data_IF_709756971739
#
_entry.id   IF_709756971739
#
_cell.length_a   1.000
_cell.length_b   1.000
_cell.length_c   1.000
_cell.angle_alpha   90.00
_cell.angle_beta   90.00
_cell.angle_gamma   90.00
#
_symmetry.space_group_name_H-M   'P 1'
#
loop_
_entity.id
_entity.type
_entity.pdbx_description
1 polymer ?
#
# COMPACT_ATOMS: atom_id res chain seq x y z
N UNK A 1 -34.70 -23.62 -12.56
CA UNK A 1 -33.95 -22.94 -13.48
C UNK A 1 -34.18 -21.66 -13.08
N UNK A 2 -33.26 -20.48 -12.60
CA UNK A 2 -33.37 -19.12 -12.25
C UNK A 2 -32.35 -18.23 -12.84
N UNK A 3 -33.32 -17.50 -13.30
CA UNK A 3 -32.39 -15.80 -13.87
C UNK A 3 -32.03 -14.72 -13.37
N UNK A 4 -30.93 -14.27 -13.42
CA UNK A 4 -30.47 -12.87 -12.94
C UNK A 4 -29.55 -11.68 -13.69
N UNK A 5 -29.32 -10.63 -13.41
CA UNK A 5 -28.77 -10.15 -13.90
C UNK A 5 -27.33 -9.61 -13.50
N UNK A 6 -27.02 -10.46 -12.42
CA UNK A 6 -25.75 -11.11 -11.51
C UNK A 6 -24.83 -12.26 -11.90
N UNK A 7 -24.29 -12.76 -12.66
CA UNK A 7 -23.42 -13.14 -12.69
C UNK A 7 -23.07 -13.79 -11.01
N UNK A 8 -22.24 -12.79 -11.18
CA UNK A 8 -21.31 -12.59 -9.89
C UNK A 8 -22.03 -13.55 -8.32
N UNK A 9 -23.24 -12.88 -8.73
CA UNK A 9 -24.23 -13.27 -7.20
C UNK A 9 -24.57 -14.95 -7.44
N UNK A 10 -24.63 -15.27 -8.45
CA UNK A 10 -24.90 -16.63 -9.12
C UNK A 10 -23.65 -17.35 -8.59
N UNK A 11 -22.30 -16.95 -8.55
CA UNK A 11 -21.35 -17.85 -8.76
C UNK A 11 -21.02 -18.11 -7.14
N UNK A 12 -21.79 -16.99 -6.44
CA UNK A 12 -21.30 -16.86 -4.84
C UNK A 12 -22.77 -17.72 -4.55
N UNK A 13 -23.98 -17.51 -5.24
CA UNK A 13 -24.76 -18.65 -4.12
C UNK A 13 -24.53 -20.39 -4.66
N UNK A 14 -23.66 -20.46 -5.21
CA UNK A 14 -23.77 -22.36 -5.54
C UNK A 14 -21.90 -22.59 -4.91
N UNK A 15 -21.04 -21.35 -4.72
CA UNK A 15 -20.06 -21.94 -4.40
C UNK A 15 -19.77 -22.01 -2.66
N UNK A 16 -19.68 -23.25 -2.08
CA UNK A 16 -19.43 -23.93 -0.87
C UNK A 16 -18.09 -23.55 -0.47
N UNK A 17 -17.30 -22.30 -1.41
CA UNK A 17 -16.13 -22.23 -0.54
C UNK A 17 -16.52 -21.05 0.83
N UNK A 18 -15.62 -20.90 1.43
CA UNK A 18 -15.57 -19.20 2.40
C UNK A 18 -15.05 -18.57 1.64
N UNK A 19 -15.78 -17.21 1.88
CA UNK A 19 -15.69 -15.77 1.17
C UNK A 19 -16.49 -15.23 1.60
N UNK A 20 -15.86 -14.09 1.84
CA UNK A 20 -16.59 -12.01 2.39
C UNK A 20 -18.28 -12.23 1.84
N UNK A 21 -18.43 -12.62 0.89
CA UNK A 21 -19.69 -12.66 0.43
C UNK A 21 -20.65 -13.55 0.93
N UNK A 22 -19.77 -14.70 1.53
CA UNK A 22 -21.38 -15.80 2.20
C UNK A 22 -21.70 -15.78 3.65
N UNK A 23 -23.62 -15.39 3.81
CA UNK A 23 -24.10 -15.07 5.04
C UNK A 23 -24.24 -16.72 5.49
N UNK A 24 -24.47 -17.35 4.38
CA UNK A 24 -24.69 -18.93 4.89
C UNK A 24 -24.69 -19.92 3.98
N UNK A 25 -24.92 -21.15 3.85
CA UNK A 25 -24.74 -22.03 3.10
C UNK A 25 -25.71 -23.07 2.81
N UNK A 26 -26.16 -22.47 1.57
CA UNK A 26 -27.63 -22.34 1.13
C UNK A 26 -28.06 -24.06 0.70
N UNK A 27 -26.81 -24.66 -0.01
CA UNK A 27 -27.07 -26.07 -0.95
C UNK A 27 -26.08 -27.14 -0.38
N UNK A 28 -26.68 -28.41 0.01
CA UNK A 28 -25.79 -29.41 0.19
C UNK A 28 -24.98 -30.10 -1.06
N UNK A 29 -24.48 -30.62 -1.29
CA UNK A 29 -23.74 -31.02 -2.80
C UNK A 29 -24.72 -32.41 -3.12
N UNK A 30 -24.92 -32.53 -4.29
CA UNK A 30 -25.96 -33.37 -4.52
C UNK A 30 -25.58 -33.52 -6.08
N UNK A 31 -24.88 -34.41 -6.91
CA UNK A 31 -24.94 -35.15 -7.74
C UNK A 31 -26.03 -35.01 -9.22
N UNK A 32 -27.20 -35.25 -7.86
CA UNK A 32 -28.69 -35.38 -8.65
C UNK A 32 -29.61 -33.76 -8.82
N UNK A 33 -29.03 -32.99 -8.32
CA UNK A 33 -29.63 -31.28 -8.06
C UNK A 33 -29.06 -30.67 -8.60
N UNK A 34 -29.68 -30.40 -10.15
CA UNK A 34 -28.92 -29.28 -11.01
C UNK A 34 -29.91 -28.33 -10.93
N UNK A 35 -28.99 -26.79 -10.49
CA UNK A 35 -29.99 -25.50 -11.07
C UNK A 35 -29.24 -25.08 -11.85
N UNK A 36 -29.60 -24.54 -13.05
CA UNK A 36 -29.40 -23.21 -14.40
C UNK A 36 -29.57 -22.36 -13.82
N UNK A 37 -29.05 -21.64 -13.89
CA UNK A 37 -28.61 -19.84 -13.95
C UNK A 37 -28.79 -19.47 -15.61
N UNK A 38 -29.76 -18.61 -15.46
CA UNK A 38 -29.75 -18.06 -16.89
C UNK A 38 -29.58 -16.22 -16.66
N UNK A 39 -28.30 -15.61 -17.58
CA UNK A 39 -28.23 -14.34 -17.05
C UNK A 39 -28.81 -13.88 -17.81
N UNK A 40 -29.59 -12.67 -17.68
CA UNK A 40 -30.61 -11.68 -17.96
C UNK A 40 -30.49 -10.31 -17.80
N UNK A 41 -29.58 -9.33 -18.95
CA UNK A 41 -28.41 -8.01 -18.30
C UNK A 41 -30.02 -7.30 -17.99
N UNK A 42 -29.68 -6.71 -16.59
CA UNK A 42 -31.04 -5.71 -16.00
C UNK A 42 -31.52 -4.52 -17.27
N UNK A 43 -30.45 -4.24 -17.94
CA UNK A 43 -30.85 -3.19 -18.96
C UNK A 43 -31.67 -3.19 -20.12
N UNK A 44 -32.53 -4.84 -19.98
CA UNK A 44 -33.28 -5.26 -20.75
C UNK A 44 -34.90 -5.28 -20.16
N UNK A 45 -34.63 -4.37 -18.71
CA UNK A 45 -36.17 -4.18 -17.89
C UNK A 45 -36.97 -5.36 -18.88
N UNK A 46 -36.91 -6.37 -18.80
CA UNK A 46 -37.89 -7.91 -19.30
C UNK A 46 -38.35 -8.48 -18.17
N UNK A 47 -40.24 -7.59 -18.42
CA UNK A 47 -41.48 -7.89 -17.36
C UNK A 47 -40.89 -8.11 -16.46
N UNK A 48 -41.07 -9.57 -15.54
CA UNK A 48 -41.00 -9.87 -14.53
C UNK A 48 -39.54 -9.77 -13.56
N UNK A 49 -38.55 -9.78 -14.45
CA UNK A 49 -37.37 -9.78 -14.17
C UNK A 49 -36.99 -8.23 -13.71
N UNK A 50 -37.09 -7.24 -14.95
CA UNK A 50 -37.46 -6.24 -14.67
C UNK A 50 -38.18 -5.32 -13.46
N UNK A 51 -39.25 -5.95 -12.68
CA UNK A 51 -40.02 -6.10 -11.79
C UNK A 51 -39.16 -6.50 -10.37
N UNK A 52 -38.79 -7.61 -10.28
CA UNK A 52 -38.03 -8.08 -9.80
C UNK A 52 -36.65 -7.11 -9.08
N UNK A 53 -35.86 -6.90 -10.51
CA UNK A 53 -34.46 -5.93 -10.34
C UNK A 53 -34.98 -4.85 -9.62
N UNK A 54 -36.20 -4.30 -9.77
CA UNK A 54 -37.00 -2.72 -9.44
C UNK A 54 -37.28 -3.00 -7.82
N UNK A 55 -37.64 -4.31 -7.86
CA UNK A 55 -38.46 -4.66 -5.88
C UNK A 55 -37.01 -4.80 -5.40
N UNK A 56 -35.60 -5.50 -5.84
CA UNK A 56 -34.64 -5.74 -5.50
C UNK A 56 -34.00 -4.78 -4.90
N UNK A 57 -33.73 -3.88 -5.86
CA UNK A 57 -32.82 -2.45 -5.69
C UNK A 57 -33.77 -1.76 -4.47
N UNK A 58 -34.86 -1.31 -4.77
CA UNK A 58 -35.63 -0.74 -3.74
C UNK A 58 -35.59 -1.22 -1.96
N UNK A 59 -35.74 -2.83 -2.19
CA UNK A 59 -35.89 -3.70 -0.83
C UNK A 59 -34.72 -3.45 -0.14
N UNK A 60 -34.51 -2.46 0.56
CA UNK A 60 -33.53 -2.31 1.77
C UNK A 60 -33.77 -3.73 3.12
N UNK A 61 -33.67 -5.04 2.03
CA UNK A 61 -33.07 -6.09 3.20
C UNK A 61 -32.11 -6.06 3.96
N UNK A 62 -32.76 -6.14 5.88
CA UNK A 62 -31.23 -6.15 6.29
C UNK A 62 -31.29 -7.96 6.53
N UNK A 63 -29.99 -8.05 6.16
CA UNK A 63 -29.99 -9.06 5.99
C UNK A 63 -29.37 -9.07 7.44
N UNK A 64 -29.86 -10.06 8.37
CA UNK A 64 -28.98 -10.01 9.70
C UNK A 64 -29.58 -9.28 10.88
N UNK A 65 -30.39 -9.56 11.65
CA UNK A 65 -31.02 -8.88 13.34
C UNK A 65 -30.04 -8.04 14.08
N UNK A 66 -28.36 -8.67 13.95
CA UNK A 66 -27.79 -7.54 14.20
C UNK A 66 -26.66 -7.19 13.09
N UNK A 67 -26.61 -5.78 12.74
CA UNK A 67 -24.84 -5.62 12.13
C UNK A 67 -24.50 -6.38 11.70
N UNK A 68 -24.18 -7.07 11.07
CA UNK A 68 -23.07 -8.58 10.85
C UNK A 68 -21.62 -7.82 11.65
N UNK A 69 -21.65 -8.22 12.69
CA UNK A 69 -20.32 -7.78 13.51
C UNK A 69 -19.96 -9.07 13.52
N UNK A 70 -20.60 -10.48 12.98
CA UNK A 70 -19.85 -11.54 12.62
C UNK A 70 -19.32 -12.19 11.40
N UNK A 71 -19.37 -11.13 10.39
CA UNK A 71 -19.26 -11.34 8.99
C UNK A 71 -17.42 -11.84 9.06
N UNK A 72 -17.33 -12.57 8.51
CA UNK A 72 -16.04 -12.36 8.03
C UNK A 72 -15.36 -11.32 7.61
N UNK A 73 -15.69 -10.84 6.84
CA UNK A 73 -15.56 -9.40 6.30
C UNK A 73 -15.06 -7.96 7.40
N UNK A 74 -16.33 -8.36 8.48
CA UNK A 74 -15.92 -7.34 9.39
C UNK A 74 -15.46 -7.88 10.58
N UNK A 75 -14.79 -9.23 10.86
CA UNK A 75 -14.10 -9.62 11.49
C UNK A 75 -12.76 -9.44 10.98
N UNK A 76 -12.26 -9.53 9.63
CA UNK A 76 -11.23 -9.01 8.80
C UNK A 76 -11.00 -7.59 9.25
N UNK A 77 -11.75 -6.95 9.01
CA UNK A 77 -11.71 -5.40 9.14
C UNK A 77 -10.92 -4.97 10.22
N UNK A 78 -12.08 -5.13 11.39
CA UNK A 78 -11.84 -5.16 12.96
C UNK A 78 -10.32 -5.68 13.00
N UNK A 79 -9.94 -6.52 12.57
CA UNK A 79 -8.51 -7.65 13.06
C UNK A 79 -7.31 -6.35 12.00
N UNK A 80 -7.45 -6.12 10.93
CA UNK A 80 -6.61 -5.28 10.30
C UNK A 80 -6.72 -3.81 10.86
N UNK A 81 -7.39 -3.57 11.35
CA UNK A 81 -7.71 -2.05 11.78
C UNK A 81 -7.06 -2.60 13.13
N UNK A 82 -7.06 -3.44 13.84
CA UNK A 82 -6.45 -3.27 14.97
C UNK A 82 -5.06 -3.63 14.84
N UNK A 83 -4.73 -3.94 14.21
CA UNK A 83 -3.14 -4.11 13.90
C UNK A 83 -2.82 -2.93 13.70
N UNK A 84 -3.27 -2.39 12.77
CA UNK A 84 -2.85 -0.96 11.67
C UNK A 84 -2.89 0.07 12.99
N UNK A 85 -3.61 0.33 13.99
CA UNK A 85 -3.42 0.85 15.31
C UNK A 85 -2.48 0.61 16.34
N UNK A 86 -2.36 -0.27 16.64
CA UNK A 86 -1.13 -1.07 17.19
C UNK A 86 0.35 -0.51 16.31
N UNK A 87 -0.15 -0.96 14.99
CA UNK A 87 1.46 -0.19 14.66
C UNK A 87 1.84 0.88 14.44
N UNK A 88 0.95 1.93 14.07
CA UNK A 88 0.94 3.43 13.92
C UNK A 88 1.00 3.79 15.10
N UNK A 89 0.76 3.39 16.99
CA UNK A 89 1.14 3.64 18.20
C UNK A 89 2.65 3.47 18.28
N UNK A 90 2.88 2.01 17.73
CA UNK A 90 4.31 1.62 18.12
C UNK A 90 5.03 2.47 17.46
N UNK A 91 4.74 2.95 16.03
CA UNK A 91 5.82 3.61 15.29
C UNK A 91 5.73 4.96 15.85
N UNK A 92 4.87 5.56 16.64
CA UNK A 92 5.11 6.75 17.57
C UNK A 92 6.55 6.68 18.21
N UNK A 93 7.00 5.85 18.90
CA UNK A 93 8.22 5.49 19.72
C UNK A 93 9.25 5.89 19.08
N UNK A 94 9.94 7.15 19.19
CA UNK A 94 11.45 7.09 18.03
C UNK A 94 12.57 5.90 18.63
N UNK A 95 12.51 4.81 19.75
CA UNK A 95 13.73 3.76 19.75
C UNK A 95 13.01 2.84 18.47
N UNK A 96 11.61 2.20 18.76
CA UNK A 96 10.86 1.34 17.53
C UNK A 96 11.55 1.51 16.08
N UNK A 97 10.97 3.02 15.92
CA UNK A 97 11.19 4.00 14.44
C UNK A 97 12.10 4.18 13.73
N UNK A 98 13.37 4.21 14.78
CA UNK A 98 14.75 4.75 14.56
C UNK A 98 15.24 6.31 14.08
N UNK A 99 16.07 6.69 14.70
CA UNK A 99 16.25 8.00 14.36
C UNK A 99 16.74 8.81 13.07
N UNK A 100 17.01 7.83 12.20
CA UNK A 100 17.38 8.13 11.18
C UNK A 100 15.89 8.42 10.08
N UNK A 101 14.94 7.82 10.23
CA UNK A 101 14.19 7.87 9.31
C UNK A 101 13.40 8.98 8.86
N UNK A 102 13.25 9.41 7.80
CA UNK A 102 12.85 10.58 7.22
C UNK A 102 11.40 10.63 7.43
N UNK A 103 10.87 11.82 7.93
CA UNK A 103 10.22 11.99 8.29
C UNK A 103 8.97 12.91 7.40
N UNK A 104 8.38 12.45 5.93
CA UNK A 104 7.80 12.46 5.02
C UNK A 104 5.69 13.11 5.68
N UNK A 105 5.72 14.41 4.83
CA UNK A 105 4.18 14.60 5.06
C UNK A 105 2.96 14.46 3.77
N UNK A 106 2.07 14.42 3.88
CA UNK A 106 1.09 14.65 3.16
C UNK A 106 0.86 15.72 2.50
N UNK A 107 0.47 16.10 1.51
CA UNK A 107 0.32 17.93 0.87
C UNK A 107 -0.72 19.13 2.48
N UNK A 108 -1.58 18.16 3.61
CA UNK A 108 -2.36 18.56 4.09
C UNK A 108 -1.52 19.15 5.54
N UNK A 109 -0.06 18.69 5.63
CA UNK A 109 1.08 18.31 6.33
C UNK A 109 0.95 17.15 7.65
N UNK A 110 0.15 16.50 7.54
CA UNK A 110 0.28 15.11 8.22
C UNK A 110 0.89 14.30 7.83
N UNK A 111 1.95 13.63 8.75
CA UNK A 111 2.28 12.61 8.58
C UNK A 111 1.92 11.50 7.52
N UNK A 112 2.52 10.92 6.57
CA UNK A 112 2.39 10.05 5.75
C UNK A 112 2.36 8.80 6.37
N UNK A 113 1.31 8.10 6.51
CA UNK A 113 0.69 7.29 7.21
C UNK A 113 0.75 5.74 6.45
N UNK A 114 1.75 4.61 6.65
CA UNK A 114 1.29 3.72 6.24
C UNK A 114 0.67 3.03 5.98
N UNK A 115 -0.10 2.62 4.57
CA UNK A 115 -1.07 2.05 3.94
C UNK A 115 -0.87 0.57 2.55
N UNK A 116 -1.42 -0.50 3.10
CA UNK A 116 -1.03 -1.60 2.61
C UNK A 116 -1.78 -1.59 1.61
N UNK A 117 -3.10 -1.01 1.25
CA UNK A 117 -4.42 -0.13 0.06
C UNK A 117 -3.64 0.10 -0.88
N UNK A 118 -3.84 -0.70 -1.88
CA UNK A 118 -3.27 0.04 -3.67
C UNK A 118 -1.54 0.13 -3.38
N UNK A 119 -1.15 -0.66 -2.76
CA UNK A 119 0.51 -0.26 -2.25
C UNK A 119 0.92 0.96 -1.72
N UNK A 120 -0.48 2.06 -1.29
CA UNK A 120 0.26 3.68 0.07
C UNK A 120 0.52 4.39 -1.13
N UNK A 121 0.67 5.62 -0.38
CA UNK A 121 1.17 6.47 -1.43
C UNK A 121 2.49 6.32 -1.89
N UNK A 122 3.69 6.02 -1.53
CA UNK A 122 4.55 5.10 -2.28
C UNK A 122 4.64 4.42 -3.15
N UNK A 123 4.42 3.20 -3.68
CA UNK A 123 4.06 2.60 -4.60
C UNK A 123 3.81 3.66 -5.57
N UNK A 124 2.61 4.40 -5.50
CA UNK A 124 1.74 4.90 -6.36
C UNK A 124 2.66 5.75 -7.13
N UNK A 125 3.63 6.27 -6.42
CA UNK A 125 4.05 7.71 -6.74
C UNK A 125 6.19 6.78 -6.81
N UNK A 126 6.65 5.73 -6.89
CA UNK A 126 7.98 5.17 -6.92
C UNK A 126 8.03 3.89 -7.46
N UNK A 127 6.77 3.44 -7.83
CA UNK A 127 6.44 1.82 -8.33
C UNK A 127 6.88 1.78 -10.10
N UNK A 128 7.39 2.38 -10.62
CA UNK A 128 7.22 2.28 -11.89
C UNK A 128 9.09 1.81 -11.91
N UNK A 129 9.96 2.01 -11.28
CA UNK A 129 11.20 1.46 -11.11
C UNK A 129 11.82 0.77 -9.50
N UNK A 130 12.34 -0.67 -9.66
CA UNK A 130 12.57 -1.40 -8.70
C UNK A 130 13.88 -0.56 -8.30
N UNK A 131 14.68 0.36 -9.05
CA UNK A 131 15.65 0.44 -8.37
C UNK A 131 15.49 2.03 -7.96
N UNK A 132 14.84 2.62 -8.05
CA UNK A 132 14.91 4.52 -8.12
C UNK A 132 13.50 3.67 -6.69
N UNK A 133 12.77 2.95 -6.21
CA UNK A 133 11.96 2.44 -4.95
C UNK A 133 12.83 2.26 -3.94
N UNK A 134 14.15 0.92 -4.09
CA UNK A 134 15.23 0.96 -3.73
C UNK A 134 15.97 1.87 -3.23
N UNK A 135 15.67 3.05 -3.97
CA UNK A 135 17.07 4.14 -3.21
C UNK A 135 16.37 4.69 -2.81
N UNK A 136 14.91 5.32 -2.37
CA UNK A 136 14.08 5.80 -1.90
C UNK A 136 13.47 4.90 -0.68
N UNK A 137 13.42 3.79 -0.55
CA UNK A 137 13.96 2.74 0.79
C UNK A 137 14.88 3.37 1.69
N UNK A 138 16.32 3.25 0.44
CA UNK A 138 17.23 3.50 1.41
C UNK A 138 17.14 4.75 1.74
N UNK A 139 16.88 6.01 1.06
CA UNK A 139 17.04 7.47 1.66
C UNK A 139 15.56 7.39 2.69
N UNK A 140 14.44 7.13 2.58
CA UNK A 140 13.51 7.10 3.59
C UNK A 140 14.11 6.93 5.19
N UNK A 141 14.26 5.32 5.06
CA UNK A 141 14.64 4.85 6.46
C UNK A 141 16.24 4.36 6.85
N UNK A 142 17.19 5.30 6.41
CA UNK A 142 18.66 5.80 6.73
C UNK A 142 19.58 4.54 6.56
N UNK A 143 19.18 3.54 5.61
CA UNK A 143 19.89 2.58 5.47
C UNK A 143 20.60 2.63 3.71
N UNK A 144 20.75 4.06 3.18
CA UNK A 144 21.53 3.63 2.27
C UNK A 144 23.00 3.68 2.23
N UNK A 145 23.89 2.94 1.37
CA UNK A 145 25.10 2.05 1.81
C UNK A 145 26.04 3.68 1.57
N UNK A 146 25.86 4.45 2.40
CA UNK A 146 27.11 5.51 2.61
C UNK A 146 27.78 5.67 4.14
N UNK A 147 28.59 6.74 4.08
CA UNK A 147 29.60 7.18 5.40
C UNK A 147 28.52 6.54 6.64
N UNK A 148 27.69 6.78 7.23
CA UNK A 148 27.35 6.47 8.31
C UNK A 148 26.71 4.92 8.29
N UNK A 149 26.46 3.99 7.53
CA UNK A 149 26.11 2.98 6.85
C UNK A 149 27.29 2.11 7.58
N UNK A 150 28.41 2.03 6.83
CA UNK A 150 29.91 1.93 6.50
C UNK A 150 30.14 1.77 7.95
N UNK A 151 30.46 2.87 8.35
CA UNK A 151 30.45 3.45 10.19
C UNK A 151 29.93 2.52 10.94
N UNK A 152 28.45 2.36 10.74
CA UNK A 152 28.00 1.47 12.23
C UNK A 152 28.18 -0.23 11.50
N UNK A 153 28.16 -1.06 10.80
CA UNK A 153 28.43 -1.95 9.91
C UNK A 153 29.63 -2.45 10.04
N UNK A 154 30.75 -1.86 10.45
CA UNK A 154 32.61 -1.36 10.16
C UNK A 154 32.88 -1.92 9.29
N UNK A 155 32.26 -1.77 7.68
CA UNK A 155 32.72 -1.89 6.17
C UNK A 155 34.04 -0.68 6.21
N UNK A 156 35.00 -1.34 5.52
CA UNK A 156 36.41 -0.70 5.17
C UNK A 156 35.96 -0.22 4.28
N UNK A 157 34.98 0.74 3.80
CA UNK A 157 35.11 1.64 2.66
C UNK A 157 34.76 2.98 3.41
N UNK A 158 35.15 4.01 2.34
CA UNK A 158 34.88 5.86 2.90
C UNK A 158 33.50 5.98 3.52
N UNK A 159 34.13 6.59 4.50
CA UNK A 159 33.34 7.23 5.32
C UNK A 159 33.36 8.84 5.45
N UNK A 160 34.02 9.57 4.69
CA UNK A 160 33.48 10.84 3.91
C UNK A 160 33.35 11.03 3.31
N UNK A 161 32.55 12.12 2.83
CA UNK A 161 31.88 12.41 1.60
C UNK A 161 32.82 13.36 0.93
N UNK A 162 33.08 13.28 -0.27
CA UNK A 162 33.98 13.84 -1.50
C UNK A 162 33.59 15.57 -1.39
N UNK A 163 33.07 15.98 -1.01
CA UNK A 163 32.87 17.59 -0.71
C UNK A 163 33.29 17.71 0.53
N UNK A 164 34.02 17.13 1.53
CA UNK A 164 35.01 17.16 2.65
C UNK A 164 34.37 16.91 4.03
N UNK A 165 32.87 16.55 3.81
CA UNK A 165 32.36 16.35 4.86
C UNK A 165 33.33 15.32 5.86
N UNK A 166 33.51 15.18 6.71
CA UNK A 166 33.72 14.07 7.42
C UNK A 166 33.45 12.57 7.85
N UNK A 167 31.73 12.78 7.57
CA UNK A 167 30.67 11.64 7.87
C UNK A 167 29.99 12.03 6.81
N UNK A 168 29.41 11.18 5.53
CA UNK A 168 28.25 11.14 4.72
C UNK A 168 27.38 10.38 5.71
N UNK A 169 26.28 11.16 5.67
CA UNK A 169 24.95 11.24 6.01
C UNK A 169 23.90 11.14 5.61
N UNK A 170 22.52 10.61 5.49
CA UNK A 170 21.41 11.29 4.99
C UNK A 170 21.03 12.63 4.76
N UNK A 171 21.42 13.33 6.50
CA UNK A 171 21.10 15.07 6.72
C UNK A 171 22.13 15.98 5.54
N UNK A 172 23.51 15.02 5.76
CA UNK A 172 24.40 15.70 5.18
C UNK A 172 24.19 15.43 3.06
N UNK A 173 23.57 14.35 2.48
CA UNK A 173 23.11 14.51 1.09
C UNK A 173 22.02 15.11 1.30
N UNK A 174 20.80 15.48 2.13
CA UNK A 174 19.71 15.90 2.06
C UNK A 174 19.76 17.32 1.96
N UNK A 175 20.60 18.17 2.93
CA UNK A 175 20.27 19.23 3.22
C UNK A 175 21.63 20.21 3.26
N UNK A 176 22.83 19.15 3.21
CA UNK A 176 24.28 20.31 2.89
C UNK A 176 25.45 20.04 2.04
N UNK A 177 24.92 19.11 1.67
CA UNK A 177 26.01 18.99 0.64
C UNK A 177 25.48 19.32 -1.08
N UNK A 178 25.70 20.68 -1.17
CA UNK A 178 25.62 21.64 -2.47
C UNK A 178 26.82 21.31 -3.38
N UNK A 179 27.91 20.85 -3.00
CA UNK A 179 28.88 20.54 -4.27
C UNK A 179 28.57 18.87 -5.04
N UNK A 180 28.03 18.05 -4.32
CA UNK A 180 27.40 17.00 -5.29
C UNK A 180 25.78 16.81 -5.62
N UNK A 181 25.38 17.59 -4.73
CA UNK A 181 23.88 17.18 -4.59
C UNK A 181 23.48 18.39 -5.27
N UNK A 182 21.83 18.53 -6.09
CA UNK A 182 20.88 19.59 -5.86
C UNK A 182 20.22 19.20 -4.84
N UNK A 183 20.48 20.21 -3.98
CA UNK A 183 20.03 20.17 -2.40
C UNK A 183 18.43 20.83 -2.27
N UNK A 184 17.58 19.83 -1.68
CA UNK A 184 16.07 20.83 -1.78
C UNK A 184 15.40 19.83 -0.07
N UNK A 185 15.00 20.97 0.15
CA UNK A 185 14.85 20.32 1.83
C UNK A 185 13.51 19.26 1.62
N UNK A 186 13.50 18.00 1.29
CA UNK A 186 12.21 16.93 1.11
C UNK A 186 11.50 16.99 2.39
N UNK A 187 10.27 17.52 1.91
CA UNK A 187 9.00 17.34 2.86
C UNK A 187 7.68 16.73 2.81
N UNK A 188 7.54 16.26 0.83
CA UNK A 188 6.51 15.50 0.45
C UNK A 188 6.90 14.04 -0.40
N UNK A 189 6.89 13.46 -0.42
CA UNK A 189 7.15 12.34 -1.79
C UNK A 189 7.65 13.08 -3.46
N UNK A 190 6.91 13.71 -3.81
CA UNK A 190 7.21 14.63 -4.51
C UNK A 190 8.87 15.13 -4.36
N UNK A 191 8.95 15.86 -3.29
CA UNK A 191 10.14 16.51 -3.00
C UNK A 191 11.14 15.20 -3.21
N UNK A 192 11.37 14.26 -2.63
CA UNK A 192 11.81 12.90 -2.62
C UNK A 192 11.93 12.47 -4.44
N UNK A 193 11.07 12.02 -4.83
CA UNK A 193 10.72 11.77 -6.37
C UNK A 193 11.90 13.08 -7.39
N UNK A 194 11.40 14.40 -7.33
CA UNK A 194 12.54 15.53 -7.68
C UNK A 194 13.94 14.91 -7.43
N UNK A 195 14.68 15.22 -6.01
CA UNK A 195 15.83 15.20 -5.46
C UNK A 195 15.84 13.94 -6.35
N UNK A 196 15.65 12.68 -6.34
CA UNK A 196 16.31 11.39 -6.83
C UNK A 196 16.18 11.54 -8.48
N UNK A 197 15.43 12.59 -9.19
CA UNK A 197 15.51 12.38 -10.67
C UNK A 197 16.78 13.93 -10.96
N UNK A 198 17.27 14.63 -10.32
CA UNK A 198 18.51 15.47 -10.33
C UNK A 198 19.50 14.68 -9.59
N UNK A 199 19.08 14.23 -9.17
CA UNK A 199 20.70 13.26 -8.29
C UNK A 199 20.41 11.55 -8.54
N UNK A 200 20.79 11.16 -9.46
CA UNK A 200 20.50 9.59 -10.02
C UNK A 200 21.96 8.41 -9.18
N UNK A 201 22.52 9.43 -8.69
CA UNK A 201 23.88 8.64 -7.60
C UNK A 201 23.52 8.60 -6.30
N UNK A 202 22.29 8.79 -5.99
CA UNK A 202 22.22 9.27 -4.49
C UNK A 202 22.04 8.34 -4.13
N UNK A 203 22.08 7.79 -2.64
CA UNK A 203 21.45 6.77 -1.89
C UNK A 203 21.79 5.32 -2.63
N UNK A 204 22.24 5.09 -3.51
CA UNK A 204 22.81 3.84 -4.11
C UNK A 204 24.11 3.15 -3.62
N UNK A 205 24.13 1.96 -4.35
CA UNK A 205 25.31 1.20 -4.10
C UNK A 205 26.51 1.98 -5.16
N UNK A 206 27.98 2.13 -4.79
CA UNK A 206 28.36 2.88 -5.57
C UNK A 206 28.17 4.55 -6.27
N UNK A 207 28.48 5.26 -4.70
CA UNK A 207 28.20 6.92 -5.30
C UNK A 207 29.34 7.39 -5.51
N UNK A 208 29.91 7.04 -7.03
CA UNK A 208 31.45 7.18 -7.56
C UNK A 208 31.93 8.81 -7.35
N UNK A 209 32.52 8.97 -6.70
CA UNK A 209 32.91 10.54 -7.12
C UNK A 209 32.61 11.30 -8.62
N UNK A 210 33.10 10.68 -9.54
CA UNK A 210 33.42 11.45 -10.38
C UNK A 210 31.88 11.35 -11.60
N UNK A 211 30.67 9.86 -11.35
CA UNK A 211 29.81 9.91 -12.57
C UNK A 211 30.99 9.30 -13.77
N UNK A 212 31.87 8.90 -13.91
CA UNK A 212 31.91 8.09 -14.78
C UNK A 212 32.30 6.26 -14.66
N UNK A 213 31.62 5.83 -15.33
CA UNK A 213 31.42 4.25 -15.79
C UNK A 213 32.67 3.82 -16.27
#
# INVERSE_FOLDING_TARGET
MVFTDSMGSAHKAVDPSVHSGQAFTWFEADDFCHITFVYVPSALRWDIHGEAHKYVTELKVRVGHRKTDNSIDVLHSRAVHSVLDLWSSTFQDPTYRGSELLELQQPDRQPIQPSYLNGGPWLSTFGHSITEFARVCQCITGHAPIGVYYCHFKINEPHSCTCGAALQSHQHILFCCHDRYSVHYPRFLKDIASFMKYNPTAFGFNQDPLGVR
#
